data_IF_249639019966
#
_entry.id   IF_249639019966
#
_cell.length_a   1.000
_cell.length_b   1.000
_cell.length_c   1.000
_cell.angle_alpha   90.00
_cell.angle_beta   90.00
_cell.angle_gamma   90.00
#
_symmetry.space_group_name_H-M   'P 1'
#
loop_
_entity.id
_entity.type
_entity.pdbx_description
1 polymer ?
#
# COMPACT_ATOMS: atom_id res chain seq x y z
N UNK A 1 20.20 12.06 21.75
CA UNK A 1 18.68 13.49 21.19
C UNK A 1 17.48 12.06 21.20
N UNK A 2 16.51 13.13 21.58
CA UNK A 2 15.17 12.10 21.53
C UNK A 2 14.43 11.94 20.59
N UNK A 3 13.96 10.49 20.31
CA UNK A 3 13.39 10.12 19.25
C UNK A 3 11.69 10.98 20.09
N UNK A 4 11.11 12.15 18.78
CA UNK A 4 9.73 12.28 19.35
C UNK A 4 8.77 11.39 18.01
N UNK A 5 7.79 11.16 19.06
CA UNK A 5 6.42 10.50 18.77
C UNK A 5 5.37 11.58 17.61
N UNK A 6 4.74 12.38 16.94
CA UNK A 6 4.25 13.02 16.25
C UNK A 6 2.99 12.92 15.62
N UNK A 7 1.60 13.33 15.92
CA UNK A 7 0.20 13.20 14.65
C UNK A 7 0.39 14.12 14.17
N UNK A 8 0.89 14.05 12.66
CA UNK A 8 0.77 15.08 11.77
C UNK A 8 -0.36 15.67 11.90
N UNK A 9 -0.67 17.08 11.66
CA UNK A 9 -1.45 17.66 11.09
C UNK A 9 -1.98 17.84 9.55
N UNK A 10 -2.86 18.13 8.79
CA UNK A 10 -3.47 17.90 7.42
C UNK A 10 -1.60 18.89 6.69
N UNK A 11 -1.62 19.83 7.04
CA UNK A 11 -0.25 20.59 6.70
C UNK A 11 1.02 19.19 6.53
N UNK A 12 1.20 18.63 8.05
CA UNK A 12 2.27 17.61 7.67
C UNK A 12 2.02 16.60 7.26
N UNK A 13 1.52 15.80 6.45
CA UNK A 13 0.96 15.16 5.59
C UNK A 13 2.19 14.58 4.62
N UNK A 14 2.37 16.06 3.82
CA UNK A 14 3.35 16.03 2.87
C UNK A 14 5.31 15.89 3.11
N UNK A 15 5.52 15.92 4.36
CA UNK A 15 6.63 15.43 5.01
C UNK A 15 7.02 13.82 5.54
N UNK A 16 5.38 13.24 5.80
CA UNK A 16 5.58 11.64 5.68
C UNK A 16 5.55 11.29 4.66
N UNK A 17 4.68 11.80 4.03
CA UNK A 17 4.75 11.17 2.12
C UNK A 17 6.39 11.55 1.48
N UNK A 18 6.96 12.68 1.55
CA UNK A 18 7.98 12.59 1.00
C UNK A 18 9.42 11.58 1.79
N UNK A 19 9.06 11.44 3.12
CA UNK A 19 10.16 10.82 3.46
C UNK A 19 9.75 8.99 3.26
N UNK A 20 8.37 8.49 3.14
CA UNK A 20 8.21 7.46 2.09
C UNK A 20 8.75 7.32 1.05
N UNK A 21 8.30 8.55 -0.13
CA UNK A 21 8.84 8.42 -1.05
C UNK A 21 10.59 8.18 -1.15
N UNK A 22 11.34 9.01 -0.33
CA UNK A 22 12.77 8.67 -0.64
C UNK A 22 13.28 7.44 -0.44
N UNK A 23 12.35 6.86 0.55
CA UNK A 23 13.02 5.07 1.38
C UNK A 23 12.50 4.14 0.05
N UNK A 24 11.78 4.80 -1.14
CA UNK A 24 11.20 3.72 -1.94
C UNK A 24 12.87 3.18 -2.95
N UNK A 25 13.24 2.08 -2.96
CA UNK A 25 13.96 1.65 -3.58
C UNK A 25 13.90 0.11 -3.92
N UNK A 26 14.48 -0.30 -5.24
CA UNK A 26 13.83 -1.86 -5.36
C UNK A 26 14.91 -2.53 -4.96
N UNK A 27 15.99 -2.38 -4.98
CA UNK A 27 16.73 -3.24 -3.37
C UNK A 27 16.39 -3.11 -1.52
N UNK A 28 15.58 -2.40 -1.48
CA UNK A 28 15.14 -1.98 -0.02
C UNK A 28 13.98 -3.13 0.12
N UNK A 29 14.20 -3.53 1.62
CA UNK A 29 13.02 -4.31 1.93
C UNK A 29 10.97 -3.61 1.62
N UNK A 30 10.36 -4.24 0.76
CA UNK A 30 9.16 -3.76 0.55
C UNK A 30 8.34 -2.97 2.09
N UNK A 31 8.12 -2.26 1.97
CA UNK A 31 7.42 -1.25 3.25
C UNK A 31 6.19 -0.50 2.82
N UNK A 32 5.72 0.16 3.29
CA UNK A 32 4.66 1.51 3.11
C UNK A 32 5.40 2.21 2.42
N UNK A 33 4.22 2.42 1.10
CA UNK A 33 4.68 3.00 -0.22
C UNK A 33 3.85 4.40 -0.24
N UNK A 34 4.18 5.78 -0.53
CA UNK A 34 3.31 7.09 -0.49
C UNK A 34 1.90 6.60 -1.21
N UNK A 35 1.54 5.67 -1.89
CA UNK A 35 0.50 5.07 -2.61
C UNK A 35 -0.34 4.74 -1.62
N UNK A 36 0.14 4.36 -0.46
CA UNK A 36 -0.49 3.63 0.70
C UNK A 36 -1.66 4.83 1.45
N UNK A 37 -0.96 5.58 1.10
CA UNK A 37 -1.60 7.40 2.20
C UNK A 37 -2.23 7.79 1.19
N UNK A 38 -1.81 7.71 -0.04
CA UNK A 38 -2.62 8.15 -1.24
C UNK A 38 -4.15 7.42 -1.48
N UNK A 39 -4.09 5.96 -1.59
CA UNK A 39 -5.22 5.40 -1.34
C UNK A 39 -6.17 5.33 0.21
N UNK A 40 -5.36 6.16 1.29
CA UNK A 40 -5.88 6.14 2.14
C UNK A 40 -6.61 7.50 2.52
N UNK A 41 -6.16 8.14 1.43
CA UNK A 41 -6.88 10.11 1.24
C UNK A 41 -8.73 9.64 0.59
N UNK A 42 -9.07 8.81 0.19
CA UNK A 42 -10.20 8.23 -0.23
C UNK A 42 -11.19 8.27 1.06
N UNK A 43 -10.88 8.95 2.17
CA UNK A 43 -11.14 9.14 3.51
C UNK A 43 -11.75 10.79 4.05
N UNK A 44 -10.61 11.71 2.77
CA UNK A 44 -10.44 13.02 3.42
C UNK A 44 -9.28 13.31 4.04
N UNK A 45 -8.63 14.60 3.98
CA UNK A 45 -7.49 14.98 4.07
C UNK A 45 -7.29 14.76 5.98
N UNK A 46 -8.19 15.23 6.62
CA UNK A 46 -8.39 15.34 8.01
C UNK A 46 -8.81 13.89 8.28
N UNK A 47 -9.39 12.36 7.86
CA UNK A 47 -8.85 11.22 8.23
C UNK A 47 -7.76 10.56 8.01
N UNK A 48 -6.82 11.09 6.94
CA UNK A 48 -5.48 11.00 6.60
C UNK A 48 -4.55 11.34 7.34
N UNK A 49 -4.72 12.76 7.72
CA UNK A 49 -3.55 12.96 8.50
C UNK A 49 -4.02 12.16 10.37
N UNK A 50 -5.26 12.26 10.66
CA UNK A 50 -5.16 11.53 12.00
C UNK A 50 -5.20 10.14 11.94
N UNK A 51 -4.77 9.23 10.76
CA UNK A 51 -4.26 7.92 10.79
C UNK A 51 -2.53 7.81 11.01
N UNK A 52 -2.10 9.32 10.44
CA UNK A 52 -0.43 8.94 10.39
C UNK A 52 -0.41 9.25 11.25
N UNK A 53 0.96 8.49 11.99
CA UNK A 53 2.12 8.55 12.95
C UNK A 53 3.27 8.75 12.75
N UNK A 54 4.33 9.78 12.93
CA UNK A 54 5.66 9.67 12.48
C UNK A 54 6.84 9.80 14.25
N UNK A 55 8.00 9.36 14.10
CA UNK A 55 9.01 8.99 14.65
C UNK A 55 9.70 9.72 14.32
N UNK A 56 10.22 10.76 14.63
CA UNK A 56 11.69 11.88 14.17
C UNK A 56 12.92 12.06 15.58
N UNK A 57 14.00 12.67 14.87
CA UNK A 57 14.88 12.49 15.77
C UNK A 57 16.20 14.19 14.91
N UNK A 58 16.15 15.07 15.68
CA UNK A 58 16.30 16.36 15.39
C UNK A 58 15.88 16.82 14.36
N UNK A 59 14.45 16.67 14.18
CA UNK A 59 13.57 17.16 12.75
C UNK A 59 13.58 16.14 11.33
N UNK A 60 14.42 14.87 11.40
CA UNK A 60 14.44 13.99 10.10
C UNK A 60 14.10 12.94 10.90
N UNK A 61 12.53 12.68 9.75
CA UNK A 61 11.60 11.40 10.25
C UNK A 61 12.42 9.88 9.76
N UNK A 62 12.25 9.23 10.74
CA UNK A 62 13.09 7.99 11.00
C UNK A 62 12.07 6.95 10.76
N UNK A 63 10.80 6.82 11.20
CA UNK A 63 9.50 6.27 10.88
C UNK A 63 7.98 6.80 10.56
N UNK A 64 7.63 6.52 9.60
CA UNK A 64 6.24 6.47 9.81
C UNK A 64 5.34 6.09 9.21
N UNK A 65 4.25 5.77 10.93
CA UNK A 65 3.08 4.51 10.86
C UNK A 65 1.67 5.31 9.94
N UNK A 66 1.17 4.64 9.50
CA UNK A 66 -0.28 4.53 8.59
C UNK A 66 -0.97 3.34 9.54
N UNK A 67 -2.32 4.08 10.44
CA UNK A 67 -3.34 2.94 11.03
C UNK A 67 -4.43 2.87 10.24
N UNK A 68 -3.97 2.02 9.72
CA UNK A 68 -5.53 1.24 8.63
C UNK A 68 -6.46 0.53 9.08
N UNK A 69 -7.53 1.08 9.61
CA UNK A 69 -8.20 0.71 10.89
C UNK A 69 -7.73 0.71 12.12
N UNK A 70 -9.11 0.63 13.19
CA UNK A 70 -8.55 0.92 14.58
C UNK A 70 -7.28 -0.08 14.98
N UNK A 71 -7.02 -1.61 14.59
CA UNK A 71 -5.82 -2.35 14.99
C UNK A 71 -4.57 -2.87 13.90
N UNK A 72 -4.55 -2.04 12.98
CA UNK A 72 -3.59 -2.45 11.91
C UNK A 72 -2.23 -1.11 12.16
N UNK A 73 -1.63 -1.38 12.42
CA UNK A 73 -0.22 -0.19 12.19
C UNK A 73 0.60 -0.66 10.69
N UNK A 74 0.48 -0.07 9.29
CA UNK A 74 1.46 -0.31 8.92
C UNK A 74 2.42 0.67 8.74
N UNK A 75 3.99 0.30 9.14
CA UNK A 75 5.09 0.67 9.68
C UNK A 75 6.36 1.15 8.22
N UNK A 76 6.25 1.98 8.03
CA UNK A 76 7.67 2.46 6.81
C UNK A 76 8.73 2.70 8.33
N UNK A 77 10.60 2.24 7.48
CA UNK A 77 11.51 2.71 8.46
C UNK A 77 12.57 3.51 7.55
N UNK A 78 13.20 4.46 7.76
CA UNK A 78 14.22 4.63 7.00
C UNK A 78 14.99 3.93 6.95
N UNK A 79 15.90 3.03 5.81
CA UNK A 79 16.76 2.27 5.60
C UNK A 79 17.60 2.64 6.16
N UNK A 80 18.37 3.43 6.86
CA UNK A 80 19.65 3.64 7.62
C UNK A 80 19.17 3.91 9.52
N UNK A 81 18.17 3.87 9.83
CA UNK A 81 17.48 3.08 10.98
C UNK A 81 16.77 1.92 11.11
N UNK A 82 16.80 1.41 10.06
CA UNK A 82 15.87 -0.47 10.17
C UNK A 82 16.86 -0.84 11.48
N UNK A 83 17.87 -0.85 11.58
CA UNK A 83 18.33 -1.86 12.69
C UNK A 83 19.07 -0.80 13.84
N UNK A 84 18.39 0.48 13.69
CA UNK A 84 18.52 1.43 14.83
C UNK A 84 18.28 0.80 16.10
N UNK A 85 18.75 0.54 17.32
CA UNK A 85 18.66 0.04 18.60
C UNK A 85 17.42 1.37 19.20
N UNK A 86 17.71 2.20 19.26
CA UNK A 86 16.92 3.74 20.28
C UNK A 86 16.01 3.80 19.70
N UNK A 87 15.63 3.59 17.54
CA UNK A 87 14.73 3.43 17.23
C UNK A 87 13.54 2.74 17.50
N UNK A 88 14.10 1.18 17.28
CA UNK A 88 13.63 -0.03 17.38
C UNK A 88 12.78 0.04 18.88
N UNK A 89 13.43 0.42 20.51
CA UNK A 89 13.08 0.23 21.12
C UNK A 89 11.87 1.34 21.78
N UNK A 90 12.22 2.63 20.79
CA UNK A 90 11.28 3.74 20.80
C UNK A 90 9.51 3.34 20.33
N UNK A 91 10.03 2.61 19.31
CA UNK A 91 8.56 2.23 18.28
C UNK A 91 7.59 1.21 19.33
N UNK A 92 8.50 -0.10 19.89
CA UNK A 92 8.11 -0.87 20.47
C UNK A 92 7.22 -0.56 21.88
N UNK A 93 7.87 0.56 22.79
CA UNK A 93 6.84 1.44 23.52
C UNK A 93 6.05 1.67 23.32
N UNK A 94 5.88 2.53 22.01
CA UNK A 94 4.90 3.54 22.04
C UNK A 94 3.66 2.44 21.28
N UNK A 95 4.00 1.71 20.44
CA UNK A 95 3.16 0.65 19.95
C UNK A 95 2.57 -0.42 21.16
N UNK A 96 3.41 -0.43 22.32
CA UNK A 96 3.24 -1.67 23.62
C UNK A 96 2.17 -0.15 24.20
N UNK A 97 2.41 0.95 24.57
CA UNK A 97 1.41 1.32 25.49
C UNK A 97 0.12 2.26 24.73
N UNK A 98 -1.20 1.93 24.89
CA UNK A 98 -2.18 2.82 24.65
C UNK A 98 -2.63 3.87 24.53
N UNK A 99 -1.56 4.17 25.96
CA UNK A 99 -1.51 5.96 26.35
C UNK A 99 -1.10 7.17 25.29
N UNK A 100 -0.27 6.27 24.37
CA UNK A 100 0.61 7.16 23.37
C UNK A 100 -0.17 6.97 22.33
N UNK A 101 -1.67 5.98 22.18
CA UNK A 101 -2.59 6.36 20.78
C UNK A 101 -2.44 5.73 19.51
N UNK A 102 -0.78 4.92 19.59
CA UNK A 102 -0.74 4.48 18.14
C UNK A 102 -1.65 3.31 18.24
N UNK A 103 -1.48 2.14 19.48
CA UNK A 103 -2.52 0.99 18.86
C UNK A 103 -3.22 1.09 20.01
N UNK A 104 -4.57 0.19 20.13
CA UNK A 104 -5.05 -0.06 21.43
C UNK A 104 -5.08 -0.99 21.96
N UNK A 105 -5.34 -1.28 23.18
CA UNK A 105 -5.15 -2.56 24.33
C UNK A 105 -6.00 -3.64 23.58
N UNK A 106 -5.67 -4.79 24.11
CA UNK A 106 -5.40 -6.05 23.27
C UNK A 106 -5.01 -5.98 21.65
N UNK A 107 -5.75 -6.92 20.81
CA UNK A 107 -5.35 -7.95 19.87
C UNK A 107 -4.99 -6.16 18.71
N UNK A 108 -4.17 -6.27 17.93
CA UNK A 108 -3.36 -5.48 16.83
C UNK A 108 -2.32 -5.97 16.59
N UNK A 109 -2.17 -5.91 15.17
CA UNK A 109 -1.21 -5.81 13.98
C UNK A 109 0.04 -4.73 13.68
N UNK A 110 0.76 -5.20 13.40
CA UNK A 110 2.19 -4.37 12.56
C UNK A 110 2.42 -5.01 11.66
N UNK A 111 2.41 -4.57 10.29
CA UNK A 111 3.00 -4.43 9.40
C UNK A 111 3.97 -4.00 9.60
N UNK A 112 5.84 -4.22 9.13
CA UNK A 112 7.00 -3.74 9.39
C UNK A 112 8.24 -3.96 8.43
N UNK A 113 8.84 -3.06 7.36
CA UNK A 113 9.49 -4.04 7.05
C UNK A 113 10.52 -5.36 7.21
N UNK A 114 10.71 -5.97 6.70
CA UNK A 114 11.82 -7.19 7.12
C UNK A 114 12.71 -6.72 7.22
N UNK A 115 13.57 -7.84 8.46
CA UNK A 115 14.94 -7.63 8.86
C UNK A 115 14.73 -6.21 9.58
N UNK A 116 13.86 -5.15 9.88
CA UNK A 116 13.94 -4.35 10.79
C UNK A 116 14.23 -5.20 12.35
N UNK A 117 14.74 -4.37 13.19
CA UNK A 117 15.25 -4.65 14.61
C UNK A 117 13.79 -4.76 15.43
N UNK A 118 13.06 -4.10 15.47
CA UNK A 118 11.49 -3.50 15.40
C UNK A 118 10.92 -5.36 15.73
N UNK A 119 11.01 -6.39 15.12
CA UNK A 119 10.58 -7.87 15.12
C UNK A 119 11.47 -8.61 16.00
N UNK A 120 12.64 -8.51 15.89
CA UNK A 120 13.29 -9.09 17.42
C UNK A 120 12.54 -8.83 18.71
N UNK A 121 12.38 -7.24 18.63
CA UNK A 121 11.98 -6.58 20.14
C UNK A 121 10.46 -6.97 20.50
N UNK A 122 9.62 -6.98 19.31
CA UNK A 122 8.42 -7.27 19.61
C UNK A 122 8.35 -9.17 19.88
N UNK A 123 9.05 -9.69 19.10
CA UNK A 123 9.33 -11.48 20.10
C UNK A 123 9.45 -11.19 21.73
N UNK A 124 10.38 -10.93 21.98
CA UNK A 124 10.97 -10.31 23.27
C UNK A 124 9.42 -10.24 23.99
N UNK A 125 8.58 -8.89 23.22
CA UNK A 125 7.46 -8.75 24.01
C UNK A 125 6.16 -9.69 24.19
N UNK A 126 6.36 -11.26 23.51
CA UNK A 126 5.28 -11.89 23.33
C UNK A 126 4.44 -11.64 21.97
N UNK A 127 4.68 -10.44 20.95
CA UNK A 127 4.10 -10.36 19.80
C UNK A 127 4.36 -11.62 18.94
N UNK A 128 3.38 -12.50 18.44
CA UNK A 128 3.44 -13.58 17.67
C UNK A 128 3.73 -13.14 15.95
N UNK A 129 2.98 -14.03 15.34
CA UNK A 129 3.19 -13.58 13.63
C UNK A 129 1.15 -13.92 13.24
N UNK A 130 1.04 -12.82 12.46
CA UNK A 130 -0.42 -13.49 11.61
C UNK A 130 0.43 -14.12 10.27
N UNK A 131 -0.67 -14.30 9.49
CA UNK A 131 -0.93 -15.24 8.54
C UNK A 131 0.00 -14.83 7.28
N UNK A 132 0.77 -15.29 6.15
CA UNK A 132 1.70 -15.08 5.41
C UNK A 132 0.95 -14.08 4.42
N UNK A 133 2.03 -13.18 3.64
CA UNK A 133 1.57 -12.70 2.57
C UNK A 133 2.82 -12.63 1.70
N UNK A 134 2.60 -12.90 0.13
CA UNK A 134 3.17 -12.99 -0.46
C UNK A 134 3.28 -11.40 -1.55
N UNK A 135 4.34 -10.75 -1.66
CA UNK A 135 5.11 -9.81 -1.65
C UNK A 135 5.54 -10.57 -3.30
N UNK A 136 4.96 -9.62 -4.43
CA UNK A 136 5.15 -9.41 -5.79
C UNK A 136 5.54 -8.65 -6.45
N UNK A 137 7.06 -8.32 -7.30
CA UNK A 137 7.56 -7.56 -8.20
C UNK A 137 7.69 -7.62 -9.81
N UNK A 138 7.89 -6.98 -9.89
CA UNK A 138 8.08 -6.71 -12.11
C UNK A 138 8.56 -5.55 -12.09
N UNK A 139 9.99 -6.23 -13.10
CA UNK A 139 11.25 -5.14 -13.37
C UNK A 139 10.42 -4.59 -14.50
N UNK A 140 10.49 -3.16 -15.05
CA UNK A 140 9.72 -2.54 -16.03
C UNK A 140 11.01 -1.98 -17.06
N UNK A 141 11.91 -2.36 -17.25
CA UNK A 141 13.24 -1.95 -17.71
C UNK A 141 13.20 -2.50 -19.01
N UNK A 142 12.67 -3.57 -19.29
CA UNK A 142 11.62 -4.15 -20.78
C UNK A 142 10.41 -3.28 -20.66
N UNK A 143 9.62 -3.22 -22.47
CA UNK A 143 8.24 -3.27 -22.73
C UNK A 143 6.99 -4.08 -22.06
N UNK A 144 6.32 -4.18 -21.57
CA UNK A 144 5.52 -4.76 -20.89
C UNK A 144 4.40 -5.10 -22.28
N UNK A 145 3.87 -6.22 -22.24
CA UNK A 145 3.55 -7.03 -22.92
C UNK A 145 1.62 -5.84 -22.68
N UNK A 146 1.30 -6.46 -24.14
CA UNK A 146 0.18 -5.44 -24.32
C UNK A 146 -1.10 -6.55 -23.70
N UNK A 147 -1.94 -5.86 -22.42
CA UNK A 147 -3.22 -6.29 -22.20
C UNK A 147 -3.97 -7.42 -22.88
N UNK A 148 -4.68 -7.02 -24.33
CA UNK A 148 -5.31 -7.23 -25.05
C UNK A 148 -6.71 -7.08 -24.65
N UNK A 149 -6.55 -6.03 -24.25
CA UNK A 149 -8.67 -5.16 -24.13
C UNK A 149 -8.06 -3.78 -24.17
N UNK A 150 -9.51 -3.42 -24.07
CA UNK A 150 -9.47 -1.85 -23.97
C UNK A 150 -9.32 -1.51 -22.60
N UNK A 151 -8.69 -0.44 -22.38
CA UNK A 151 -8.55 0.01 -21.14
C UNK A 151 -8.19 1.54 -21.37
N UNK A 152 -9.29 2.19 -20.11
CA UNK A 152 -9.37 3.39 -20.07
C UNK A 152 -8.69 3.34 -18.69
N UNK A 153 -8.03 5.46 -18.91
CA UNK A 153 -8.26 5.89 -17.68
C UNK A 153 -9.34 6.76 -16.85
N UNK A 154 -9.30 6.58 -15.53
CA UNK A 154 -10.69 7.19 -15.04
C UNK A 154 -9.99 8.44 -14.93
N UNK A 155 -11.32 9.06 -15.67
CA UNK A 155 -11.79 10.41 -14.65
C UNK A 155 -13.11 10.52 -14.48
N UNK A 156 -13.51 11.93 -14.16
CA UNK A 156 -14.24 12.05 -13.03
C UNK A 156 -15.91 11.45 -13.73
N UNK A 157 -15.90 11.91 -15.06
CA UNK A 157 -17.14 10.95 -15.79
C UNK A 157 -17.39 9.37 -15.63
N UNK A 158 -16.32 9.02 -15.31
CA UNK A 158 -16.12 7.43 -14.94
C UNK A 158 -15.92 6.71 -13.69
N UNK A 159 -15.99 7.55 -12.80
CA UNK A 159 -15.66 7.41 -10.99
C UNK A 159 -17.01 6.48 -10.44
N UNK A 160 -17.89 6.65 -10.71
CA UNK A 160 -19.04 5.65 -10.65
C UNK A 160 -18.82 4.32 -10.99
N UNK A 161 -18.10 3.87 -12.84
CA UNK A 161 -18.00 2.81 -13.02
C UNK A 161 -17.03 2.28 -12.37
N UNK A 162 -15.45 2.77 -12.23
CA UNK A 162 -14.62 2.65 -11.31
C UNK A 162 -15.01 2.21 -9.97
N UNK A 163 -16.14 3.12 -9.52
CA UNK A 163 -16.66 2.57 -8.05
C UNK A 163 -17.16 1.07 -7.67
N UNK A 164 -18.28 0.61 -8.80
CA UNK A 164 -19.15 -0.42 -9.31
C UNK A 164 -18.40 -1.66 -9.22
N UNK A 165 -16.82 -1.10 -10.61
CA UNK A 165 -15.88 -2.90 -10.50
C UNK A 165 -15.68 -3.10 -9.08
N UNK A 166 -15.03 -1.97 -8.70
CA UNK A 166 -14.49 -2.47 -7.18
C UNK A 166 -15.72 -2.95 -6.19
N UNK A 167 -16.55 -2.51 -5.96
CA UNK A 167 -17.69 -3.34 -5.06
C UNK A 167 -17.63 -4.62 -5.49
N UNK A 168 -17.84 -4.92 -7.04
CA UNK A 168 -18.18 -6.18 -7.08
C UNK A 168 -16.76 -7.52 -6.91
N UNK A 169 -15.51 -6.61 -7.24
CA UNK A 169 -14.49 -7.48 -6.77
C UNK A 169 -14.09 -7.69 -5.72
N UNK A 170 -13.99 -6.68 -4.85
CA UNK A 170 -14.12 -6.36 -3.05
C UNK A 170 -15.73 -7.07 -2.29
N UNK A 171 -15.77 -8.16 -1.77
CA UNK A 171 -16.58 -8.46 -0.93
C UNK A 171 -16.63 -7.23 0.26
N UNK A 172 -17.89 -6.82 0.86
CA UNK A 172 -18.03 -5.65 1.91
C UNK A 172 -16.99 -4.15 1.55
N UNK A 173 -16.98 -4.34 0.65
CA UNK A 173 -16.49 -2.71 0.02
C UNK A 173 -17.37 -1.94 -0.15
N UNK A 174 -17.42 -0.37 1.09
CA UNK A 174 -18.06 0.38 0.85
C UNK A 174 -17.68 1.32 -0.21
N UNK A 175 -16.61 1.27 -1.29
CA UNK A 175 -15.60 2.38 -2.05
C UNK A 175 -16.90 2.92 -3.01
N UNK A 176 -17.07 4.06 -3.08
CA UNK A 176 -17.96 4.77 -3.90
C UNK A 176 -17.27 5.91 -4.40
N UNK A 177 -18.24 6.59 -5.48
CA UNK A 177 -17.77 7.43 -6.72
C UNK A 177 -17.09 8.64 -5.68
N UNK A 178 -17.80 8.93 -4.26
CA UNK A 178 -17.70 10.01 -3.54
C UNK A 178 -16.04 10.01 -3.33
N UNK A 179 -15.99 9.00 -2.74
CA UNK A 179 -14.39 8.23 -1.83
C UNK A 179 -13.66 8.42 -2.98
N UNK A 180 -13.82 7.92 -4.14
CA UNK A 180 -13.17 8.13 -5.65
C UNK A 180 -12.79 9.86 -5.58
N UNK A 181 -13.35 10.46 -5.65
CA UNK A 181 -13.30 12.21 -5.81
C UNK A 181 -12.88 12.42 -4.82
N UNK A 182 -13.07 12.32 -4.02
CA UNK A 182 -11.68 12.44 -1.91
C UNK A 182 -10.88 12.46 -2.63
N UNK A 183 -9.98 10.77 -3.16
CA UNK A 183 -9.10 10.40 -3.45
C UNK A 183 -8.18 11.21 -4.35
N UNK A 184 -9.24 11.17 -5.81
CA UNK A 184 -9.00 12.33 -6.33
C UNK A 184 -8.18 13.76 -6.41
N UNK A 185 -9.04 14.29 -5.64
CA UNK A 185 -8.51 15.81 -5.56
C UNK A 185 -7.69 15.88 -4.11
N UNK A 186 -6.79 14.87 -3.57
CA UNK A 186 -5.84 14.82 -2.82
C UNK A 186 -4.48 14.72 -3.69
N UNK A 187 -3.62 15.69 -3.14
CA UNK A 187 -2.54 15.98 -3.92
C UNK A 187 -1.61 14.86 -4.45
N UNK A 188 -1.66 13.63 -3.57
CA UNK A 188 -1.27 12.52 -4.49
C UNK A 188 -1.62 12.09 -5.26
N UNK A 189 -2.61 11.94 -5.67
CA UNK A 189 -3.34 12.11 -6.58
C UNK A 189 -2.84 12.02 -8.05
N UNK A 190 -1.88 13.39 -7.97
CA UNK A 190 -0.66 13.56 -9.33
C UNK A 190 -0.01 12.38 -9.97
N UNK A 191 0.20 11.67 -8.93
CA UNK A 191 1.44 10.55 -9.02
C UNK A 191 0.66 9.16 -8.91
N UNK A 192 -0.86 8.91 -9.34
CA UNK A 192 -1.64 8.06 -9.40
C UNK A 192 -2.15 8.20 -10.80
N UNK A 193 -2.70 6.79 -11.37
CA UNK A 193 -4.00 6.50 -12.48
C UNK A 193 -4.42 5.55 -11.96
N UNK A 194 -6.08 5.50 -12.05
CA UNK A 194 -7.22 4.54 -12.17
C UNK A 194 -7.17 4.04 -13.58
N UNK A 195 -7.37 2.99 -13.36
CA UNK A 195 -7.46 2.23 -14.92
C UNK A 195 -8.61 1.39 -14.66
N UNK A 196 -10.08 1.31 -16.04
CA UNK A 196 -10.30 0.24 -16.43
C UNK A 196 -10.41 -0.67 -17.35
N UNK A 197 -10.55 -1.91 -17.58
CA UNK A 197 -10.88 -2.76 -18.52
C UNK A 197 -11.82 -3.01 -18.73
N UNK A 198 -12.30 -3.10 -19.94
CA UNK A 198 -13.50 -3.73 -21.00
C UNK A 198 -13.37 -4.90 -22.02
N UNK A 199 -14.64 -5.63 -21.42
CA UNK A 199 -14.14 -6.31 -22.27
C UNK A 199 -14.97 -6.40 -23.57
N UNK A 200 -15.64 -7.40 -24.70
CA UNK A 200 -15.85 -6.45 -26.00
C UNK A 200 -17.23 -6.31 -26.14
N UNK A 201 -17.83 -6.79 -25.49
CA UNK A 201 -19.74 -5.77 -25.16
C UNK A 201 -19.46 -4.37 -24.69
N UNK A 202 -18.41 -4.21 -24.10
CA UNK A 202 -18.14 -2.93 -23.52
C UNK A 202 -18.43 -2.58 -22.18
N UNK A 203 -18.40 -4.01 -21.21
CA UNK A 203 -18.49 -3.89 -19.58
C UNK A 203 -17.75 -3.61 -19.39
N UNK A 204 -17.45 -3.18 -17.96
CA UNK A 204 -16.31 -3.20 -17.11
C UNK A 204 -16.15 -3.91 -16.19
N UNK A 205 -15.08 -4.62 -16.40
CA UNK A 205 -14.68 -6.32 -15.83
C UNK A 205 -13.56 -6.07 -15.17
N UNK A 206 -12.82 -5.18 -15.03
CA UNK A 206 -11.89 -5.16 -14.36
C UNK A 206 -10.84 -3.80 -13.98
N UNK A 207 -10.57 -3.41 -12.56
CA UNK A 207 -10.25 -2.13 -12.32
C UNK A 207 -8.98 -1.90 -11.26
N UNK A 208 -8.06 -1.00 -11.03
CA UNK A 208 -6.85 -0.69 -10.51
C UNK A 208 -6.79 0.59 -10.12
N UNK A 209 -5.90 1.01 -9.46
CA UNK A 209 -5.22 2.30 -8.76
C UNK A 209 -3.91 1.65 -8.73
N UNK A 210 -2.81 2.75 -10.05
CA UNK A 210 -1.06 2.71 -9.97
C UNK A 210 -0.91 3.62 -9.38
N UNK A 211 0.25 3.56 -8.36
CA UNK A 211 1.03 4.50 -7.65
C UNK A 211 2.13 4.60 -7.89
N UNK A 212 3.34 5.96 -8.27
CA UNK A 212 4.28 6.62 -8.46
C UNK A 212 4.85 6.73 -7.66
N UNK A 213 6.09 6.45 -7.03
CA UNK A 213 6.89 6.92 -5.99
C UNK A 213 7.72 8.01 -6.84
N UNK A 214 8.06 8.09 -7.85
CA UNK A 214 8.47 9.53 -9.09
C UNK A 214 9.45 8.21 -9.75
N UNK A 215 10.62 9.03 -10.87
CA UNK A 215 10.92 8.35 -11.63
C UNK A 215 12.55 7.47 -11.15
N UNK A 216 12.75 6.13 -11.75
CA UNK A 216 13.75 5.59 -11.00
C UNK A 216 12.84 4.80 -9.90
N UNK A 217 11.79 4.70 -9.00
CA UNK A 217 11.52 4.19 -8.26
C UNK A 217 10.76 3.04 -8.57
N UNK A 218 10.27 2.36 -7.24
CA UNK A 218 9.17 1.21 -7.41
C UNK A 218 7.78 2.08 -7.54
N UNK A 219 6.50 1.33 -8.11
CA UNK A 219 5.06 1.74 -7.96
C UNK A 219 4.56 1.22 -7.34
N UNK A 220 3.59 1.18 -7.01
CA UNK A 220 2.71 -0.01 -6.53
C UNK A 220 1.11 0.01 -7.05
N UNK A 221 0.59 -1.06 -6.65
CA UNK A 221 -0.92 -1.52 -7.65
C UNK A 221 -1.20 -1.84 -6.01
N UNK A 222 -2.35 -0.41 -5.92
CA UNK A 222 -3.08 -0.34 -4.48
C UNK A 222 -4.95 0.38 -5.00
N UNK A 223 -5.69 -0.24 -4.88
CA UNK A 223 -6.03 -1.90 -4.87
C UNK A 223 -6.11 -2.45 -6.48
N UNK A 224 -6.06 -3.58 -6.96
CA UNK A 224 -6.37 -4.10 -7.94
C UNK A 224 -7.84 -5.35 -7.84
N UNK A 225 -8.72 -5.36 -8.54
CA UNK A 225 -9.80 -6.67 -8.79
C UNK A 225 -10.13 -6.67 -9.71
N UNK A 226 -10.92 -7.54 -10.07
CA UNK A 226 -11.63 -8.09 -11.34
C UNK A 226 -12.66 -8.63 -10.96
N UNK A 227 -13.66 -7.71 -11.58
CA UNK A 227 -15.32 -8.01 -11.31
C UNK A 227 -15.63 -9.71 -10.84
N UNK A 228 -16.67 -9.75 -10.31
CA UNK A 228 -16.40 -11.28 -9.56
C UNK A 228 -17.15 -12.09 -10.73
N UNK A 229 -18.37 -11.39 -11.44
CA UNK A 229 -19.00 -12.53 -12.34
C UNK A 229 -18.04 -12.89 -13.64
N UNK A 230 -16.80 -11.89 -14.09
CA UNK A 230 -16.10 -11.63 -15.42
C UNK A 230 -14.66 -12.13 -15.15
N UNK A 231 -14.53 -13.25 -13.43
CA UNK A 231 -13.26 -13.91 -13.11
C UNK A 231 -12.86 -15.01 -14.11
N UNK A 232 -12.11 -15.84 -14.32
CA UNK A 232 -11.53 -16.59 -14.95
C UNK A 232 -11.62 -16.57 -16.49
N UNK A 233 -11.75 -14.94 -16.76
CA UNK A 233 -11.71 -15.02 -18.40
C UNK A 233 -10.56 -13.97 -18.85
N UNK A 234 -9.13 -13.66 -17.79
CA UNK A 234 -7.81 -12.97 -17.78
C UNK A 234 -7.72 -11.92 -17.76
N UNK A 235 -8.98 -10.72 -17.61
CA UNK A 235 -9.41 -9.61 -16.90
C UNK A 235 -8.46 -9.17 -16.07
N UNK A 236 -7.94 -10.11 -14.91
CA UNK A 236 -7.16 -9.49 -13.77
C UNK A 236 -5.67 -9.43 -14.27
N UNK A 237 -5.00 -10.48 -15.25
CA UNK A 237 -3.87 -10.64 -15.80
C UNK A 237 -3.95 -9.12 -16.95
N UNK A 238 -5.28 -8.86 -17.54
CA UNK A 238 -4.99 -7.59 -18.55
C UNK A 238 -5.04 -6.38 -17.75
N UNK A 239 -5.44 -6.38 -16.82
CA UNK A 239 -5.48 -4.99 -16.36
C UNK A 239 -4.36 -4.94 -15.03
N UNK A 240 -3.37 -5.71 -14.74
CA UNK A 240 -2.51 -6.02 -14.24
C UNK A 240 -1.06 -5.57 -15.05
N UNK A 241 -1.28 -6.44 -16.67
CA UNK A 241 -0.11 -5.62 -17.60
C UNK A 241 -0.51 -4.07 -17.85
N UNK A 242 -1.72 -3.55 -18.09
CA UNK A 242 -1.75 -2.42 -18.15
C UNK A 242 -1.17 -1.19 -17.00
N UNK A 243 -1.25 -1.76 -15.82
CA UNK A 243 -1.31 -1.31 -14.67
C UNK A 243 0.56 -0.88 -14.48
N UNK A 244 1.38 -2.25 -14.72
CA UNK A 244 2.73 -2.47 -15.19
C UNK A 244 3.04 -1.21 -16.55
N UNK A 245 2.63 -1.83 -17.28
CA UNK A 245 2.97 -0.10 -18.43
C UNK A 245 2.32 0.98 -18.34
N UNK A 246 1.85 1.16 -17.73
CA UNK A 246 1.21 2.71 -17.13
C UNK A 246 2.20 2.91 -16.18
N UNK A 247 2.71 2.64 -14.84
CA UNK A 247 3.91 2.85 -14.14
C UNK A 247 5.34 2.95 -14.81
N UNK A 248 5.32 1.64 -16.28
CA UNK A 248 6.67 2.23 -16.34
C UNK A 248 6.78 3.97 -17.59
N UNK A 249 5.31 3.83 -18.29
CA UNK A 249 5.65 4.96 -18.58
C UNK A 249 5.83 6.63 -17.75
N UNK A 250 5.15 6.32 -16.67
CA UNK A 250 5.12 7.25 -15.26
C UNK A 250 6.71 7.15 -14.87
N UNK A 251 7.56 6.42 -15.72
CA UNK A 251 8.80 6.93 -15.23
C UNK A 251 9.45 5.38 -14.02
N UNK A 252 8.30 4.49 -13.54
CA UNK A 252 8.64 3.89 -12.47
C UNK A 252 9.47 2.52 -12.77
N UNK A 253 10.81 1.75 -11.98
CA UNK A 253 11.67 1.17 -12.18
C UNK A 253 11.17 -0.12 -12.04
N UNK A 254 10.41 -0.55 -11.61
CA UNK A 254 9.01 -1.53 -10.93
C UNK A 254 8.01 -1.67 -10.46
N UNK A 255 7.26 -2.61 -10.59
CA UNK A 255 5.78 -2.35 -10.02
C UNK A 255 5.43 -3.46 -8.83
N UNK A 256 5.62 -3.06 -7.51
CA UNK A 256 5.23 -3.64 -6.42
C UNK A 256 3.75 -3.82 -6.08
N UNK A 257 3.18 -5.39 -5.45
CA UNK A 257 2.21 -5.34 -5.08
C UNK A 257 2.27 -6.40 -4.10
N UNK A 258 1.56 -6.63 -2.73
CA UNK A 258 1.40 -7.75 -1.87
C UNK A 258 0.49 -8.21 -1.97
N UNK A 259 -0.40 -9.55 -1.53
CA UNK A 259 -1.42 -10.10 -1.06
C UNK A 259 -1.58 -11.28 -0.54
N UNK A 260 -2.67 -11.55 0.23
CA UNK A 260 -2.27 -13.23 1.30
C UNK A 260 -1.98 -13.91 0.56
N UNK A 261 -1.67 -14.77 1.07
CA UNK A 261 -0.85 -16.49 0.28
C UNK A 261 -2.24 -17.06 0.70
N UNK A 262 -2.94 -17.23 1.61
CA UNK A 262 -4.33 -17.38 0.84
C UNK A 262 -5.01 -17.31 0.00
N UNK A 263 -5.06 -16.10 -0.61
CA UNK A 263 -5.59 -15.44 -2.21
C UNK A 263 -4.98 -16.21 -3.30
N UNK A 264 -4.96 -17.65 -3.83
CA UNK A 264 -3.68 -18.80 -4.68
C UNK A 264 -3.68 -17.91 -6.03
N UNK A 265 -5.51 -17.60 -6.17
CA UNK A 265 -5.74 -16.45 -7.31
C UNK A 265 -5.23 -15.56 -7.97
N UNK A 266 -5.25 -14.88 -6.79
CA UNK A 266 -4.65 -13.14 -6.93
C UNK A 266 -3.31 -13.21 -6.86
N UNK A 267 -2.46 -14.47 -6.03
CA UNK A 267 -0.74 -14.44 -6.68
C UNK A 267 -0.85 -15.26 -8.02
N UNK A 268 -1.40 -16.34 -8.38
CA UNK A 268 -1.27 -16.91 -9.60
C UNK A 268 -1.68 -15.94 -10.92
N UNK A 269 -2.84 -14.78 -10.87
CA UNK A 269 -2.66 -13.53 -11.99
C UNK A 269 -1.96 -12.66 -11.85
N UNK A 270 -1.01 -12.06 -11.10
CA UNK A 270 -0.09 -11.70 -11.06
C UNK A 270 1.27 -12.35 -11.69
N UNK A 271 1.80 -13.71 -11.59
CA UNK A 271 2.86 -14.63 -11.93
C UNK A 271 2.27 -14.55 -13.32
N UNK A 272 0.87 -14.51 -13.60
CA UNK A 272 0.75 -14.69 -14.86
C UNK A 272 0.75 -13.58 -16.18
N UNK A 273 1.19 -12.24 -15.26
CA UNK A 273 1.27 -11.07 -15.80
C UNK A 273 2.71 -10.57 -15.57
N UNK A 274 3.83 -11.73 -15.49
CA UNK A 274 5.13 -11.64 -15.29
C UNK A 274 5.93 -11.02 -14.01
N UNK A 275 5.13 -11.05 -13.08
CA UNK A 275 5.68 -10.75 -11.43
C UNK A 275 6.11 -11.89 -11.09
N UNK A 276 7.20 -11.59 -10.00
CA UNK A 276 7.54 -12.96 -9.43
C UNK A 276 7.73 -12.68 -7.77
N UNK A 277 7.86 -13.65 -7.60
CA UNK A 277 7.44 -13.79 -5.94
C UNK A 277 8.17 -13.74 -5.18
N UNK A 278 8.36 -12.53 -3.99
CA UNK A 278 9.48 -12.19 -3.43
C UNK A 278 9.22 -13.25 -2.50
N UNK A 279 10.88 -13.33 -1.33
CA UNK A 279 10.23 -14.04 0.29
C UNK A 279 8.83 -13.45 0.59
N UNK A 280 8.37 -14.43 1.78
CA UNK A 280 6.73 -14.20 2.35
C UNK A 280 7.08 -13.25 3.27
N UNK A 281 6.29 -12.52 3.97
CA UNK A 281 6.20 -11.40 4.59
C UNK A 281 5.12 -12.03 5.70
N UNK A 282 5.17 -11.24 7.51
CA UNK A 282 4.18 -11.90 7.91
C UNK A 282 4.06 -10.33 9.02
N UNK A 283 3.02 -9.70 9.25
CA UNK A 283 2.82 -9.41 10.37
C UNK A 283 3.04 -9.50 11.77
N UNK A 284 3.38 -8.93 12.66
CA UNK A 284 2.98 -9.42 13.91
C UNK A 284 2.05 -8.60 14.58
N UNK A 285 1.50 -9.72 15.61
CA UNK A 285 0.02 -9.74 16.11
C UNK A 285 0.25 -10.21 17.51
N UNK A 286 -0.34 -9.16 18.51
CA UNK A 286 -0.55 -9.13 19.36
C UNK A 286 -2.23 -10.04 19.67
N UNK A 287 -2.20 -10.85 20.82
CA UNK A 287 -3.55 -11.32 20.81
C UNK A 287 -4.75 -10.59 21.58
N UNK A 288 -5.49 -10.72 22.46
CA UNK A 288 -6.53 -10.54 23.26
C UNK A 288 -5.91 -11.12 24.20
N UNK A 289 -5.48 -10.13 25.29
CA UNK A 289 -4.49 -10.49 26.43
C UNK A 289 -5.61 -11.04 27.57
#
# INVERSE_FOLDING_TARGET
MTIVLDRPGVDGVGAAVEALREWQDDGAPPQPHPGDVGWFHRFGPEATAAALRTWSRDGRILAVGLLDGSRLLRLAIAPDALRDEETARRLVGDVGDPGRGVLPKGRANIEAPPGALLHDLLDVEGWGTDEPWTPLRHDLAQPVEDPGVRIEVVGPQRASERAAVHRAAFEGSTFTEERWHAMAAGPLYADARCLVAYDDRGDAVAAVTVWSAGPGKPGLIEPMGAHREHRGRGHGRAITLAAAATLREMGSSSVFVCTPNSLVAAVATYVSAGFRTLPEVRDRTRGDG
#
